data_IF_851305977658
#
_entry.id   IF_851305977658
#
_cell.length_a   1.000
_cell.length_b   1.000
_cell.length_c   1.000
_cell.angle_alpha   90.00
_cell.angle_beta   90.00
_cell.angle_gamma   90.00
#
_symmetry.space_group_name_H-M   'P 1'
#
loop_
_entity.id
_entity.type
_entity.pdbx_description
1 polymer ?
#
# COMPACT_ATOMS: atom_id res chain seq x y z
N UNK A 1 3.96 7.87 21.18
CA UNK A 1 5.35 7.78 21.79
C UNK A 1 5.92 8.66 20.42
N UNK A 2 5.43 9.98 20.61
CA UNK A 2 6.20 10.95 19.61
C UNK A 2 7.76 11.05 20.68
N UNK A 3 8.44 11.31 19.93
CA UNK A 3 9.93 11.16 21.05
C UNK A 3 11.10 12.42 20.21
N UNK A 4 11.09 13.54 20.68
CA UNK A 4 11.83 14.70 20.13
C UNK A 4 12.97 14.85 21.10
N UNK A 5 14.32 14.62 20.25
CA UNK A 5 15.67 15.24 20.91
C UNK A 5 15.79 16.66 21.17
N UNK A 6 15.97 17.24 22.45
CA UNK A 6 15.95 18.32 22.62
C UNK A 6 17.69 18.82 23.13
N UNK A 7 18.22 17.74 23.50
CA UNK A 7 19.89 18.10 23.67
C UNK A 7 20.25 16.28 23.37
N UNK A 8 21.60 16.72 23.95
CA UNK A 8 22.31 14.97 24.28
C UNK A 8 21.65 14.55 25.47
N UNK A 9 21.63 13.00 25.62
CA UNK A 9 20.74 12.51 26.34
C UNK A 9 19.60 12.92 26.74
N UNK A 10 18.76 14.09 26.12
CA UNK A 10 17.41 14.76 26.57
C UNK A 10 16.43 14.54 25.31
N UNK A 11 15.37 13.91 26.00
CA UNK A 11 14.20 13.76 25.01
C UNK A 11 13.06 14.26 25.64
N UNK A 12 12.12 15.65 24.84
CA UNK A 12 10.82 15.15 25.48
C UNK A 12 9.97 14.13 24.92
N UNK A 13 8.97 13.16 25.78
CA UNK A 13 8.18 12.50 25.81
C UNK A 13 6.62 12.51 25.69
N UNK A 14 6.14 12.60 24.91
CA UNK A 14 4.54 13.04 25.00
C UNK A 14 3.67 11.37 25.60
N UNK A 15 3.21 11.58 26.64
CA UNK A 15 2.38 9.98 26.75
C UNK A 15 1.36 10.16 26.76
N UNK A 16 0.92 9.20 25.83
CA UNK A 16 -0.65 8.69 25.54
C UNK A 16 -1.55 8.91 26.68
N UNK A 17 -3.14 9.46 26.37
CA UNK A 17 -4.06 9.40 27.29
C UNK A 17 -4.52 8.38 27.58
N UNK A 18 -4.80 7.43 28.96
CA UNK A 18 -5.67 6.32 29.30
C UNK A 18 -6.73 6.44 28.72
N UNK A 19 -7.56 7.16 28.73
CA UNK A 19 -8.90 7.16 27.95
C UNK A 19 -8.86 8.42 26.85
N UNK A 20 -9.87 7.87 26.12
CA UNK A 20 -10.10 8.33 24.51
C UNK A 20 -11.30 8.59 25.02
N UNK A 21 -12.21 10.33 24.46
CA UNK A 21 -12.87 10.22 24.03
C UNK A 21 -13.87 10.09 22.75
N UNK A 22 -14.18 8.74 22.34
CA UNK A 22 -14.64 8.34 21.25
C UNK A 22 -16.39 9.29 21.02
N UNK A 23 -15.92 10.76 20.16
CA UNK A 23 -17.22 11.93 19.77
C UNK A 23 -17.85 11.08 18.57
N UNK A 24 -17.59 10.23 17.89
CA UNK A 24 -17.70 9.89 16.69
C UNK A 24 -18.87 8.95 16.54
N UNK A 25 -20.16 9.40 16.16
CA UNK A 25 -20.64 7.83 16.48
C UNK A 25 -20.60 6.68 15.39
N UNK A 26 -20.09 5.33 15.88
CA UNK A 26 -19.79 4.16 15.41
C UNK A 26 -20.45 3.99 14.10
N UNK A 27 -21.81 4.31 14.31
CA UNK A 27 -22.54 3.99 13.07
C UNK A 27 -21.91 5.10 11.60
N UNK A 28 -21.82 6.07 11.92
CA UNK A 28 -20.93 6.70 10.86
C UNK A 28 -19.90 6.15 10.46
N UNK A 29 -18.80 5.92 11.11
CA UNK A 29 -17.52 5.47 11.33
C UNK A 29 -17.88 3.81 10.26
N UNK A 30 -18.61 2.94 10.60
CA UNK A 30 -19.01 2.02 10.24
C UNK A 30 -18.95 2.71 8.08
N UNK A 31 -20.11 3.39 8.58
CA UNK A 31 -20.94 3.83 7.06
C UNK A 31 -19.78 4.46 6.07
N UNK A 32 -18.81 5.26 6.60
CA UNK A 32 -17.98 5.93 5.81
C UNK A 32 -16.62 4.60 5.50
N UNK A 33 -16.71 3.89 6.02
CA UNK A 33 -15.91 2.53 5.75
C UNK A 33 -16.02 1.92 4.62
N UNK A 34 -17.31 1.74 4.53
CA UNK A 34 -18.13 0.92 3.75
C UNK A 34 -18.42 1.33 2.38
N UNK A 35 -19.04 2.75 2.79
CA UNK A 35 -18.85 3.43 1.32
C UNK A 35 -17.33 3.54 0.59
N UNK A 36 -16.62 3.55 1.32
CA UNK A 36 -15.43 3.93 0.41
C UNK A 36 -14.95 2.31 0.04
N UNK A 37 -15.22 0.94 0.88
CA UNK A 37 -14.96 -0.05 -0.08
C UNK A 37 -15.97 -0.09 -1.52
N UNK A 38 -17.28 0.46 -1.05
CA UNK A 38 -18.06 0.31 -2.52
C UNK A 38 -17.66 1.16 -3.32
N UNK A 39 -17.36 2.39 -3.28
CA UNK A 39 -16.60 2.88 -4.26
C UNK A 39 -15.68 2.27 -4.96
N UNK A 40 -14.30 1.67 -4.44
CA UNK A 40 -13.29 0.93 -4.75
C UNK A 40 -13.58 -0.32 -5.80
N UNK A 41 -14.48 -0.96 -5.00
CA UNK A 41 -15.17 -2.23 -5.98
C UNK A 41 -16.05 -1.88 -6.69
N UNK A 42 -16.96 -0.52 -6.83
CA UNK A 42 -17.78 -0.36 -7.82
C UNK A 42 -16.93 0.63 -9.22
N UNK A 43 -15.94 0.69 -9.03
CA UNK A 43 -14.91 1.51 -9.88
C UNK A 43 -13.98 -0.40 -10.58
N UNK A 44 -13.74 -0.94 -10.24
CA UNK A 44 -13.59 -2.21 -10.49
C UNK A 44 -14.37 -2.93 -11.23
N UNK A 45 -15.50 -3.53 -10.73
CA UNK A 45 -16.50 -4.70 -11.47
C UNK A 45 -17.10 -3.70 -12.51
N UNK A 46 -17.67 -2.80 -11.75
CA UNK A 46 -18.43 -1.92 -12.91
C UNK A 46 -17.99 -1.06 -13.65
N UNK A 47 -17.02 -0.71 -14.26
CA UNK A 47 -15.78 0.46 -14.81
C UNK A 47 -14.94 -0.70 -15.45
N UNK A 48 -13.46 -1.36 -14.97
CA UNK A 48 -12.08 -1.57 -15.16
C UNK A 48 -12.98 -3.58 -15.94
N UNK A 49 -13.85 -3.95 -15.36
CA UNK A 49 -14.15 -5.19 -15.93
C UNK A 49 -15.01 -5.29 -17.40
N UNK A 50 -15.98 -3.99 -17.18
CA UNK A 50 -16.71 -4.27 -18.40
C UNK A 50 -15.86 -3.57 -20.08
N UNK A 51 -14.75 -2.04 -19.29
CA UNK A 51 -14.48 -1.63 -20.53
C UNK A 51 -12.47 -2.19 -20.71
N UNK A 52 -12.37 -2.36 -20.15
CA UNK A 52 -10.26 -2.68 -19.81
C UNK A 52 -10.27 -4.20 -20.19
N UNK A 53 -9.04 -4.27 -20.55
CA UNK A 53 -8.92 -5.83 -20.84
C UNK A 53 -7.96 -6.49 -19.55
N UNK A 54 -8.55 -7.23 -18.89
CA UNK A 54 -8.28 -7.57 -17.37
C UNK A 54 -6.90 -9.10 -17.70
N UNK A 55 -6.88 -9.32 -18.74
CA UNK A 55 -5.21 -9.77 -18.78
C UNK A 55 -4.58 -9.25 -19.47
N UNK A 56 -4.53 -7.85 -19.26
CA UNK A 56 -3.66 -6.70 -19.85
C UNK A 56 -3.28 -6.12 -18.51
N UNK A 57 -3.72 -6.62 -17.21
CA UNK A 57 -4.15 -5.98 -16.17
C UNK A 57 -3.34 -6.78 -15.07
N UNK A 58 -2.87 -6.71 -14.43
CA UNK A 58 -2.48 -6.74 -12.70
C UNK A 58 -2.06 -6.27 -11.83
N UNK A 59 -3.15 -6.56 -10.72
CA UNK A 59 -2.97 -6.21 -9.53
C UNK A 59 -1.81 -6.55 -8.86
N UNK A 60 -0.64 -4.85 -8.42
CA UNK A 60 0.64 -4.91 -7.55
C UNK A 60 0.41 -5.05 -5.69
N UNK A 61 -0.26 -3.75 -5.74
CA UNK A 61 -0.75 -3.54 -4.04
C UNK A 61 -1.74 -2.06 -4.13
N UNK A 62 -2.56 -2.52 -3.10
CA UNK A 62 -3.41 -1.05 -2.73
C UNK A 62 -3.61 -1.04 -1.18
N UNK A 63 -3.73 0.02 -1.17
CA UNK A 63 -4.22 0.52 0.64
C UNK A 63 -6.00 1.19 0.83
N UNK A 64 -6.21 1.72 1.78
CA UNK A 64 -7.31 2.22 2.07
C UNK A 64 -8.09 2.73 0.50
N UNK A 65 -7.15 3.79 -0.03
CA UNK A 65 -7.97 4.73 -0.85
C UNK A 65 -7.13 4.74 -2.16
N UNK A 66 -6.09 3.58 -1.97
CA UNK A 66 -5.07 3.84 -3.43
C UNK A 66 -4.85 1.78 -3.89
N UNK A 67 -4.65 2.31 -5.33
CA UNK A 67 -4.71 1.13 -5.87
C UNK A 67 -3.29 0.84 -7.29
N UNK A 68 -2.89 0.40 -6.83
CA UNK A 68 -1.83 0.00 -8.30
C UNK A 68 -1.55 -1.41 -9.07
N UNK A 69 -2.07 -0.92 -10.30
CA UNK A 69 -1.87 -1.56 -11.31
C UNK A 69 -1.25 -2.03 -12.55
N UNK A 70 -0.03 -3.07 -12.73
CA UNK A 70 0.41 -2.87 -14.08
C UNK A 70 -0.48 -3.16 -15.10
N UNK A 71 0.17 -2.31 -16.13
CA UNK A 71 -0.75 -2.33 -17.25
C UNK A 71 0.32 -2.59 -18.44
N UNK A 72 -0.28 -3.88 -18.87
CA UNK A 72 0.24 -4.43 -20.39
C UNK A 72 -0.18 -3.74 -21.69
N UNK A 73 -0.08 -2.81 -21.53
CA UNK A 73 0.52 -1.55 -23.04
C UNK A 73 0.90 -2.15 -23.77
N UNK A 74 1.37 -0.62 -24.88
CA UNK A 74 2.37 -0.32 -25.69
C UNK A 74 3.80 0.18 -25.18
N UNK A 75 4.89 -0.46 -26.00
CA UNK A 75 6.31 -0.07 -25.08
C UNK A 75 6.34 1.13 -25.69
N UNK A 76 6.73 1.50 -26.95
CA UNK A 76 6.83 2.64 -27.76
C UNK A 76 5.96 3.93 -26.97
N UNK A 77 4.68 3.53 -26.73
CA UNK A 77 4.16 4.73 -25.83
C UNK A 77 4.60 5.07 -23.95
N UNK A 78 5.37 4.22 -23.56
CA UNK A 78 5.83 3.98 -22.21
C UNK A 78 4.85 4.04 -21.54
N UNK A 79 5.37 4.90 -20.11
CA UNK A 79 4.57 4.82 -18.96
C UNK A 79 3.03 5.66 -18.49
N UNK A 80 3.18 7.06 -19.26
CA UNK A 80 1.91 7.50 -19.83
C UNK A 80 0.99 7.20 -20.24
N UNK A 81 1.05 6.03 -20.77
CA UNK A 81 0.07 5.38 -21.66
C UNK A 81 -1.57 5.31 -20.85
N UNK A 82 -1.23 5.36 -19.92
CA UNK A 82 -2.65 5.08 -18.92
C UNK A 82 -3.07 3.29 -19.63
N UNK A 83 -4.65 3.64 -19.63
CA UNK A 83 -5.43 2.96 -19.96
C UNK A 83 -5.44 2.67 -21.80
N UNK A 84 -5.10 3.28 -22.09
CA UNK A 84 -5.09 3.52 -23.35
C UNK A 84 -5.16 2.18 -24.25
N UNK A 85 -4.29 1.39 -24.09
CA UNK A 85 -4.27 0.46 -25.07
C UNK A 85 -4.70 -0.83 -24.41
N UNK A 86 -4.69 -0.65 -23.45
CA UNK A 86 -6.32 -2.38 -22.70
C UNK A 86 -7.31 -1.84 -22.66
N UNK A 87 -8.07 -0.89 -23.13
CA UNK A 87 -9.27 -0.50 -23.48
C UNK A 87 -10.00 -1.42 -24.48
N UNK A 88 -10.62 -2.57 -24.50
CA UNK A 88 -11.57 -3.43 -25.03
C UNK A 88 -12.91 -2.63 -25.70
N UNK A 89 -13.62 -1.87 -25.16
CA UNK A 89 -14.72 -1.33 -24.94
C UNK A 89 -14.64 0.62 -24.86
N UNK A 90 -13.94 0.58 -26.37
CA UNK A 90 -13.70 2.47 -26.19
C UNK A 90 -15.26 3.05 -25.81
N UNK A 91 -16.39 2.42 -26.55
CA UNK A 91 -17.83 3.26 -26.62
C UNK A 91 -17.91 3.37 -25.03
N UNK A 92 -17.99 2.27 -24.23
CA UNK A 92 -18.25 2.37 -22.74
C UNK A 92 -17.22 2.94 -22.21
N UNK A 93 -16.03 3.29 -22.10
CA UNK A 93 -15.20 3.93 -21.68
C UNK A 93 -15.40 5.25 -22.14
N UNK A 94 -15.75 5.89 -22.94
CA UNK A 94 -15.99 7.19 -23.47
C UNK A 94 -17.13 7.38 -22.55
N UNK A 95 -18.27 7.41 -22.99
CA UNK A 95 -19.39 7.31 -21.89
C UNK A 95 -19.37 7.44 -20.50
N UNK A 96 -18.78 6.23 -19.99
CA UNK A 96 -18.53 6.25 -18.38
C UNK A 96 -17.51 6.68 -17.82
N UNK A 97 -16.23 6.79 -18.69
CA UNK A 97 -15.46 7.65 -17.72
C UNK A 97 -15.30 9.08 -17.13
N UNK A 98 -15.83 9.71 -17.10
CA UNK A 98 -16.49 11.33 -16.82
C UNK A 98 -17.20 11.01 -15.15
N UNK A 99 -17.64 9.07 -14.78
CA UNK A 99 -17.93 9.19 -13.73
C UNK A 99 -17.05 9.18 -12.55
N UNK A 100 -16.23 8.75 -13.26
CA UNK A 100 -15.05 7.96 -12.17
C UNK A 100 -13.54 9.01 -12.66
N UNK A 101 -13.19 9.65 -13.63
CA UNK A 101 -12.15 10.79 -13.61
C UNK A 101 -12.70 12.03 -13.56
N UNK A 102 -11.95 12.50 -12.87
CA UNK A 102 -11.83 14.48 -13.70
C UNK A 102 -12.29 14.45 -15.15
N UNK A 103 -13.45 15.73 -15.36
CA UNK A 103 -13.65 15.49 -16.28
C UNK A 103 -12.95 16.92 -17.38
N UNK A 104 -11.79 17.79 -16.83
CA UNK A 104 -11.14 19.04 -17.54
C UNK A 104 -10.28 18.22 -18.22
N UNK A 105 -10.17 19.06 -19.29
CA UNK A 105 -9.06 18.75 -20.25
C UNK A 105 -8.21 19.15 -20.06
N UNK A 106 -6.95 18.50 -20.04
CA UNK A 106 -5.57 18.73 -19.28
C UNK A 106 -5.07 17.74 -18.57
N UNK A 107 -3.43 18.08 -18.03
CA UNK A 107 -3.27 16.92 -17.23
C UNK A 107 -3.84 16.21 -15.82
N UNK A 108 -4.39 14.77 -16.15
CA UNK A 108 -5.07 14.10 -15.18
C UNK A 108 -3.69 14.06 -13.88
N UNK A 109 -3.44 14.13 -13.66
CA UNK A 109 -2.03 14.08 -12.70
C UNK A 109 -2.64 14.91 -11.51
N UNK A 110 -3.27 15.90 -11.76
CA UNK A 110 -3.69 16.94 -10.49
C UNK A 110 -5.09 16.85 -9.98
N UNK A 111 -5.65 16.64 -10.59
CA UNK A 111 -7.41 17.24 -11.06
C UNK A 111 -7.86 15.93 -10.11
N UNK A 112 -8.95 16.20 -9.10
CA UNK A 112 -9.76 15.49 -8.01
C UNK A 112 -11.16 15.41 -8.35
N UNK A 113 -11.92 14.72 -8.40
CA UNK A 113 -13.20 14.34 -8.36
C UNK A 113 -13.66 13.73 -6.95
N UNK A 114 -14.80 14.40 -6.59
CA UNK A 114 -15.31 13.90 -5.26
C UNK A 114 -15.81 12.85 -5.74
N UNK A 115 -15.58 11.78 -4.78
CA UNK A 115 -16.04 10.02 -4.87
C UNK A 115 -15.82 9.71 -6.32
N UNK A 116 -14.52 10.00 -7.04
CA UNK A 116 -13.88 10.17 -8.35
C UNK A 116 -12.21 9.24 -8.02
N UNK A 117 -11.85 8.90 -8.90
CA UNK A 117 -10.73 8.73 -8.55
C UNK A 117 -9.62 9.61 -9.41
N UNK A 118 -8.14 10.13 -9.09
CA UNK A 118 -6.78 10.40 -9.03
C UNK A 118 -6.27 9.58 -10.15
N UNK A 119 -4.95 10.21 -10.71
CA UNK A 119 -3.80 9.20 -11.08
C UNK A 119 -2.83 10.05 -10.43
N UNK A 120 -2.43 9.17 -8.98
CA UNK A 120 -1.15 10.18 -8.54
C UNK A 120 -0.03 10.07 -8.97
N UNK A 121 0.38 8.94 -9.51
CA UNK A 121 2.00 8.08 -9.97
C UNK A 121 1.58 7.18 -11.23
N UNK A 122 2.55 7.03 -12.24
CA UNK A 122 2.70 6.32 -12.93
C UNK A 122 4.36 6.22 -13.17
N UNK A 123 4.41 4.96 -13.48
CA UNK A 123 6.00 4.14 -12.69
C UNK A 123 6.56 3.61 -13.78
N UNK A 124 7.53 3.39 -14.36
CA UNK A 124 8.12 2.01 -14.73
C UNK A 124 8.18 0.62 -14.34
N UNK A 125 8.23 0.86 -13.16
CA UNK A 125 8.90 -0.35 -11.85
C UNK A 125 7.82 -0.25 -10.67
N UNK A 126 7.80 -1.28 -10.32
CA UNK A 126 6.99 -1.46 -9.12
C UNK A 126 7.28 -2.83 -8.36
N UNK A 127 7.73 -3.18 -7.13
CA UNK A 127 7.91 -4.22 -6.40
C UNK A 127 7.24 -4.15 -5.15
N UNK A 128 6.02 -4.74 -4.93
CA UNK A 128 5.56 -5.14 -3.50
C UNK A 128 5.93 -6.09 -2.90
N UNK A 129 6.64 -6.12 -1.36
CA UNK A 129 7.01 -6.92 -0.75
C UNK A 129 5.74 -7.98 0.05
N UNK A 130 4.77 -6.61 0.27
CA UNK A 130 3.76 -7.21 1.53
C UNK A 130 2.98 -5.68 1.50
N UNK A 131 1.96 -5.71 2.12
CA UNK A 131 0.94 -4.67 1.90
C UNK A 131 1.62 -3.35 2.93
N UNK A 132 1.60 -2.42 2.11
CA UNK A 132 2.01 -1.05 2.50
C UNK A 132 3.94 -1.04 2.65
N UNK A 133 4.36 -2.17 1.96
CA UNK A 133 6.11 -2.19 1.79
C UNK A 133 5.99 -2.74 0.31
N UNK A 134 6.35 -1.45 -0.67
CA UNK A 134 7.34 -1.45 -1.71
C UNK A 134 7.61 -0.92 -2.25
N UNK A 135 8.44 -0.56 -3.37
CA UNK A 135 9.20 0.19 -3.91
C UNK A 135 8.86 0.21 -5.31
N UNK A 136 8.38 2.10 -6.16
CA UNK A 136 8.34 2.05 -6.99
C UNK A 136 9.10 3.28 -7.62
N UNK A 137 9.63 2.94 -9.17
CA UNK A 137 10.07 4.12 -9.96
C UNK A 137 9.27 4.95 -10.41
N UNK A 138 9.26 6.12 -10.53
CA UNK A 138 8.54 7.11 -11.15
C UNK A 138 9.25 7.71 -12.30
N UNK A 139 9.51 7.25 -13.47
CA UNK A 139 10.39 8.05 -14.24
C UNK A 139 11.84 7.94 -13.61
N UNK A 140 12.91 8.89 -13.54
CA UNK A 140 14.10 8.73 -12.40
C UNK A 140 14.33 9.18 -11.20
N UNK A 141 13.13 8.64 -10.54
CA UNK A 141 12.98 8.84 -8.55
C UNK A 141 12.22 7.51 -8.59
N UNK A 142 13.04 6.82 -7.23
CA UNK A 142 12.93 5.75 -6.39
C UNK A 142 12.12 6.49 -5.26
N UNK A 143 11.20 5.39 -4.88
CA UNK A 143 10.61 6.05 -3.90
C UNK A 143 10.16 4.58 -3.02
N UNK A 144 10.72 4.19 -1.72
CA UNK A 144 10.81 2.64 -1.05
C UNK A 144 9.55 3.29 0.36
N UNK A 145 8.73 2.47 0.41
CA UNK A 145 7.42 2.34 1.32
C UNK A 145 8.06 1.37 2.37
N UNK A 146 8.07 1.99 3.23
CA UNK A 146 7.75 0.08 4.20
C UNK A 146 7.27 0.59 5.49
N UNK A 147 6.53 -0.21 6.49
CA UNK A 147 5.50 0.25 7.23
C UNK A 147 6.06 -0.64 8.27
N UNK A 148 6.79 0.21 9.85
CA UNK A 148 7.32 -0.34 11.04
C UNK A 148 8.46 -0.12 10.97
N UNK A 149 9.28 0.37 9.65
CA UNK A 149 10.47 0.49 9.76
C UNK A 149 11.15 1.84 9.62
N UNK A 150 11.94 2.49 10.53
CA UNK A 150 12.75 3.88 10.58
C UNK A 150 13.65 3.81 9.45
N UNK A 151 13.32 4.69 8.14
CA UNK A 151 14.01 4.77 6.83
C UNK A 151 15.34 5.77 7.18
N UNK A 152 15.10 6.35 8.12
CA UNK A 152 16.34 6.96 8.56
C UNK A 152 17.48 6.74 9.02
N UNK A 153 17.08 5.58 10.13
CA UNK A 153 17.94 4.29 10.85
C UNK A 153 18.14 3.64 9.90
N UNK A 154 17.43 3.21 9.40
CA UNK A 154 17.34 1.65 8.22
C UNK A 154 17.64 1.95 6.70
N UNK A 155 18.90 2.34 5.83
CA UNK A 155 18.95 2.33 4.83
C UNK A 155 18.85 1.28 4.31
N UNK A 156 17.21 0.79 3.46
CA UNK A 156 16.76 -0.47 3.06
C UNK A 156 16.90 -0.32 1.54
N UNK A 157 17.12 -1.11 0.61
CA UNK A 157 17.62 -0.50 -1.21
C UNK A 157 16.58 -1.56 -1.51
N UNK A 158 16.42 -1.24 -2.90
CA UNK A 158 15.73 -2.05 -4.17
C UNK A 158 16.59 -4.09 -4.24
N UNK A 159 17.59 -3.87 -3.93
CA UNK A 159 18.24 -4.96 -3.80
C UNK A 159 17.50 -6.24 -2.80
N UNK A 160 17.63 -5.46 -1.82
CA UNK A 160 17.45 -5.74 -0.48
C UNK A 160 15.89 -6.50 -0.86
N UNK A 161 14.91 -5.59 -1.00
CA UNK A 161 13.59 -5.59 -1.17
C UNK A 161 13.49 -6.98 -2.54
N UNK A 162 14.24 -6.95 -3.38
CA UNK A 162 14.14 -8.07 -4.55
C UNK A 162 14.73 -9.48 -3.31
N UNK A 163 15.81 -9.52 -2.88
CA UNK A 163 16.35 -10.79 -2.24
C UNK A 163 15.37 -11.38 -1.20
N UNK A 164 14.70 -10.92 -0.71
CA UNK A 164 13.93 -11.08 0.63
C UNK A 164 12.62 -11.93 -0.33
N UNK A 165 12.28 -11.54 -1.62
CA UNK A 165 11.21 -12.10 -2.31
C UNK A 165 11.62 -13.43 -2.79
N UNK A 166 13.10 -13.30 -3.76
CA UNK A 166 13.59 -14.37 -4.69
C UNK A 166 14.27 -15.15 -4.00
N UNK A 167 15.23 -14.88 -2.98
CA UNK A 167 15.52 -15.60 -2.07
C UNK A 167 15.35 -15.84 -0.75
N UNK A 168 14.38 -15.86 -0.66
CA UNK A 168 13.68 -15.72 1.21
C UNK A 168 14.72 -15.04 2.21
N UNK A 169 15.77 -14.12 1.93
CA UNK A 169 16.42 -13.88 2.82
C UNK A 169 15.80 -12.74 3.51
N UNK A 170 15.83 -12.59 4.89
CA UNK A 170 15.81 -11.38 5.95
C UNK A 170 16.46 -10.04 6.04
N UNK A 171 15.39 -9.27 6.06
CA UNK A 171 17.25 -8.11 6.50
C UNK A 171 16.51 -8.10 7.66
N UNK A 172 17.42 -7.66 8.29
CA UNK A 172 16.79 -7.06 9.70
C UNK A 172 17.25 -5.49 10.08
N UNK A 173 16.88 -4.82 10.78
CA UNK A 173 16.27 -3.24 11.16
C UNK A 173 16.64 -3.05 12.42
N UNK A 174 17.06 -2.49 12.94
CA UNK A 174 16.87 -1.55 14.16
C UNK A 174 16.28 -0.55 14.69
N UNK A 175 15.61 -1.21 15.68
CA UNK A 175 14.69 -0.19 16.65
C UNK A 175 15.06 0.06 17.73
N UNK A 176 15.01 2.00 17.98
CA UNK A 176 15.26 2.39 18.69
C UNK A 176 13.95 2.97 19.63
N UNK A 177 14.23 2.51 20.70
CA UNK A 177 12.67 2.87 21.67
C UNK A 177 13.89 3.98 22.46
N UNK A 178 12.69 4.48 23.40
CA UNK A 178 13.32 4.63 24.92
C UNK A 178 12.04 4.27 25.58
N UNK A 179 11.98 3.70 26.80
CA UNK A 179 11.60 3.06 27.94
C UNK A 179 11.92 3.67 29.01
N UNK A 180 11.17 3.67 30.14
CA UNK A 180 11.45 4.06 31.25
C UNK A 180 11.11 2.84 32.51
N UNK A 181 12.00 2.55 33.32
CA UNK A 181 11.55 1.64 34.48
C UNK A 181 11.99 1.76 35.49
N UNK A 182 11.27 2.19 36.89
CA UNK A 182 11.84 2.86 38.33
C UNK A 182 11.78 4.41 37.60
N UNK A 183 11.58 4.82 37.26
CA UNK A 183 11.46 6.09 36.81
C UNK A 183 13.08 6.62 36.33
N UNK A 184 14.11 5.87 35.50
CA UNK A 184 15.37 5.72 34.63
C UNK A 184 14.43 5.61 33.32
N UNK A 185 15.02 6.61 32.47
CA UNK A 185 14.64 6.52 31.13
C UNK A 185 16.09 5.98 30.47
N UNK A 186 15.81 5.21 29.34
CA UNK A 186 17.10 4.46 28.81
C UNK A 186 16.62 4.40 27.31
N UNK A 187 17.40 4.22 26.60
CA UNK A 187 17.67 4.01 24.94
C UNK A 187 17.74 2.80 25.02
N UNK A 188 16.87 1.87 24.24
CA UNK A 188 17.21 0.26 23.79
C UNK A 188 17.05 0.43 22.31
N UNK A 189 17.96 -0.62 21.82
CA UNK A 189 18.37 -0.35 20.69
C UNK A 189 17.77 -1.83 20.37
N UNK A 190 17.51 -2.07 19.89
CA UNK A 190 17.10 -3.86 19.08
C UNK A 190 16.87 -4.28 17.89
N UNK A 191 17.72 -5.39 17.33
CA UNK A 191 17.35 -5.97 16.06
C UNK A 191 16.57 -6.56 16.19
N UNK A 192 15.67 -6.30 15.09
CA UNK A 192 14.76 -7.15 14.80
C UNK A 192 14.50 -7.71 13.40
N UNK A 193 13.48 -8.54 12.42
CA UNK A 193 12.91 -8.42 11.28
C UNK A 193 12.62 -7.47 10.90
N UNK A 194 13.24 -6.49 9.94
CA UNK A 194 12.98 -5.34 9.43
C UNK A 194 11.99 -5.77 7.89
N UNK A 195 12.48 -6.11 7.03
CA UNK A 195 11.57 -6.57 5.96
C UNK A 195 11.83 -8.08 5.26
N UNK A 196 10.99 -8.68 5.08
CA UNK A 196 10.65 -10.35 5.24
C UNK A 196 10.14 -10.95 3.93
N UNK A 197 10.01 -11.62 2.89
CA UNK A 197 9.25 -12.16 1.83
C UNK A 197 8.18 -12.92 2.24
N UNK A 198 8.15 -13.07 4.16
CA UNK A 198 6.58 -13.56 4.41
C UNK A 198 5.83 -12.59 4.64
N UNK A 199 4.34 -13.02 4.18
CA UNK A 199 3.58 -12.30 4.77
C UNK A 199 2.94 -13.08 6.16
N UNK A 200 3.03 -11.57 7.57
CA UNK A 200 2.62 -12.22 8.60
C UNK A 200 0.92 -12.26 8.87
N UNK A 201 0.28 -11.91 7.59
CA UNK A 201 -1.05 -11.58 8.20
C UNK A 201 -2.43 -11.95 7.47
N UNK A 202 -1.48 -12.63 6.57
CA UNK A 202 -2.36 -13.99 5.84
C UNK A 202 -1.47 -14.90 5.26
N UNK A 203 -2.21 -16.27 5.00
CA UNK A 203 -1.71 -17.64 4.23
C UNK A 203 -2.21 -17.17 2.94
N UNK A 204 -1.22 -17.20 1.98
CA UNK A 204 -0.71 -17.48 0.42
C UNK A 204 -1.39 -19.22 -0.05
N UNK A 205 -2.22 -19.26 -0.70
CA UNK A 205 -2.41 -20.79 -1.09
C UNK A 205 -2.02 -21.01 -2.22
N UNK A 206 -1.95 -21.40 -2.82
CA UNK A 206 -1.32 -22.28 -4.48
C UNK A 206 -2.31 -21.61 -5.54
N UNK A 207 -3.48 -21.12 -5.13
CA UNK A 207 -3.77 -20.36 -6.33
C UNK A 207 -3.58 -18.78 -6.36
N UNK A 208 -2.87 -18.34 -5.37
CA UNK A 208 -2.56 -17.17 -4.94
C UNK A 208 -3.60 -16.39 -4.44
N UNK A 209 -4.74 -17.31 -3.71
CA UNK A 209 -5.75 -16.49 -2.78
C UNK A 209 -5.28 -16.28 -1.47
N UNK A 210 -5.40 -15.19 -0.97
CA UNK A 210 -5.26 -14.72 0.20
C UNK A 210 -6.26 -15.31 1.56
N UNK A 211 -5.39 -15.88 2.38
CA UNK A 211 -6.86 -16.33 3.57
C UNK A 211 -6.36 -15.54 5.00
N UNK A 212 -7.20 -15.76 5.99
CA UNK A 212 -6.66 -14.52 6.89
C UNK A 212 -5.41 -15.27 7.91
N UNK A 213 -4.31 -15.19 8.37
CA UNK A 213 -3.72 -16.03 9.37
C UNK A 213 -4.42 -16.25 10.52
N UNK A 214 -4.35 -17.35 10.88
CA UNK A 214 -5.10 -18.22 12.37
C UNK A 214 -3.88 -18.62 12.70
N UNK A 215 -3.42 -18.59 13.86
CA UNK A 215 -2.71 -19.54 14.51
C UNK A 215 -3.22 -20.64 14.97
N UNK A 216 -2.30 -21.46 14.30
CA UNK A 216 -2.04 -22.77 14.21
C UNK A 216 -2.68 -23.56 12.92
N UNK A 217 -2.87 -22.67 12.08
CA UNK A 217 -3.64 -23.18 10.52
C UNK A 217 -2.39 -22.83 9.69
N UNK A 218 -2.05 -23.68 8.91
CA UNK A 218 -1.50 -23.79 7.88
C UNK A 218 -2.30 -23.83 6.17
N UNK A 219 -1.62 -23.14 5.04
CA UNK A 219 -2.09 -23.59 4.00
C UNK A 219 -2.94 -24.69 3.59
N UNK A 220 -2.73 -25.77 4.11
CA UNK A 220 -2.89 -26.75 3.60
C UNK A 220 -4.70 -27.11 4.14
N UNK A 221 -4.82 -26.21 5.63
CA UNK A 221 -6.04 -26.24 6.30
C UNK A 221 -7.13 -25.54 5.77
N UNK A 222 -7.11 -25.05 4.66
CA UNK A 222 -7.80 -24.17 3.65
C UNK A 222 -8.34 -24.93 2.50
N UNK A 223 -9.50 -24.88 2.32
CA UNK A 223 -10.13 -25.50 1.51
C UNK A 223 -10.83 -24.22 0.53
N UNK A 224 -10.35 -24.24 -0.74
CA UNK A 224 -10.56 -23.63 -2.34
C UNK A 224 -11.83 -24.06 -2.78
N UNK A 225 -12.47 -23.08 -3.10
CA UNK A 225 -13.81 -23.74 -3.69
C UNK A 225 -14.10 -22.97 -4.83
#
# INVERSE_FOLDING_TARGET
MDDQKLADDVYAVQMNPETCACKTSLQVAYFVLDNAKYWYVNFIYNFMYKCLDMNKLHFVEGDTDSAYWAVSGDEDAGHKQQFKYVIKNQQFYDENAKYFFPTIEGDLLDEKKILGLAIEREGTEMVALAPKNYYIKVGDKEKIKLKGVNQNTNKITKEQIMDNITNGTITTCTNMRLGQKNYQMSKISTEKNGITGCHTKAIVLSDQSCCPYVFGLKASDYMVQ
#
